data_IF_525021180074
#
_entry.id   IF_525021180074
#
_cell.length_a   1.000
_cell.length_b   1.000
_cell.length_c   1.000
_cell.angle_alpha   90.00
_cell.angle_beta   90.00
_cell.angle_gamma   90.00
#
_symmetry.space_group_name_H-M   'P 1'
#
loop_
_entity.id
_entity.type
_entity.pdbx_description
1 polymer ?
#
# COMPACT_ATOMS: atom_id res chain seq x y z
N UNK A 1 33.61 -15.45 16.14
CA UNK A 1 32.84 -14.81 17.07
C UNK A 1 33.05 -13.00 16.71
N UNK A 2 32.25 -12.26 16.61
CA UNK A 2 32.32 -10.76 16.49
C UNK A 2 31.07 -10.40 16.38
N UNK A 3 30.34 -9.68 16.82
CA UNK A 3 28.81 -9.62 17.28
C UNK A 3 29.05 -8.01 17.14
N UNK A 4 28.02 -8.08 15.91
CA UNK A 4 28.12 -6.71 15.06
C UNK A 4 26.43 -6.41 15.75
N UNK A 5 26.61 -5.02 16.45
CA UNK A 5 25.20 -4.46 17.06
C UNK A 5 23.76 -3.91 16.00
N UNK A 6 22.79 -4.59 15.97
CA UNK A 6 21.79 -4.30 15.48
C UNK A 6 21.19 -2.88 16.23
N UNK A 7 21.19 -1.51 15.68
CA UNK A 7 20.96 -0.16 15.93
C UNK A 7 19.24 -0.41 16.56
N UNK A 8 19.30 -0.27 17.30
CA UNK A 8 18.04 0.05 18.27
C UNK A 8 17.37 1.53 17.90
N UNK A 9 16.78 1.20 16.83
CA UNK A 9 15.51 2.56 16.40
C UNK A 9 14.74 2.14 15.76
N UNK A 10 13.64 1.55 16.09
CA UNK A 10 12.58 1.00 15.87
C UNK A 10 11.84 0.04 16.76
N UNK A 11 11.69 0.65 18.17
CA UNK A 11 10.45 -0.07 19.25
C UNK A 11 9.20 0.89 18.73
N UNK A 12 8.42 -0.07 18.65
CA UNK A 12 6.80 0.93 18.32
C UNK A 12 6.46 1.59 19.34
N UNK A 13 6.01 3.26 19.00
CA UNK A 13 5.96 4.18 19.58
C UNK A 13 5.22 3.84 20.52
N UNK A 14 4.55 4.12 21.99
CA UNK A 14 3.23 4.28 22.70
C UNK A 14 2.26 5.30 22.09
N UNK A 15 0.93 4.62 22.22
CA UNK A 15 -0.31 4.95 21.82
C UNK A 15 -0.57 6.63 22.54
N UNK A 16 -0.67 7.80 21.93
CA UNK A 16 -1.26 8.83 22.83
C UNK A 16 -0.80 10.02 21.79
N UNK A 17 0.05 10.32 21.07
CA UNK A 17 0.21 11.80 20.40
C UNK A 17 0.07 11.55 18.47
N UNK A 18 -1.18 12.32 18.38
CA UNK A 18 -1.78 12.04 17.38
C UNK A 18 -0.38 13.20 16.72
N UNK A 19 0.76 12.44 16.05
CA UNK A 19 1.55 13.10 15.19
C UNK A 19 1.16 14.18 13.99
N UNK A 20 1.14 15.31 14.15
CA UNK A 20 0.27 16.25 12.82
C UNK A 20 1.00 15.75 11.56
N UNK A 21 0.12 14.91 10.63
CA UNK A 21 0.61 14.64 9.36
C UNK A 21 1.63 15.31 8.74
N UNK A 22 2.50 14.70 7.70
CA UNK A 22 3.75 15.45 7.31
C UNK A 22 3.56 16.85 6.34
N UNK A 23 2.53 16.29 5.63
CA UNK A 23 1.28 17.10 4.76
C UNK A 23 0.80 18.46 4.92
N UNK A 24 0.08 18.03 6.38
CA UNK A 24 -0.31 19.11 7.51
C UNK A 24 1.08 20.46 7.74
N UNK A 25 2.05 19.74 8.31
CA UNK A 25 3.43 20.41 8.34
C UNK A 25 3.36 21.55 6.90
N UNK A 26 3.73 20.54 6.01
CA UNK A 26 4.76 21.42 4.79
C UNK A 26 3.26 22.03 4.29
N UNK A 27 1.93 22.27 4.35
CA UNK A 27 0.77 22.96 4.04
C UNK A 27 0.98 24.03 4.98
N UNK A 28 1.37 24.13 6.44
CA UNK A 28 1.93 25.39 7.53
C UNK A 28 2.86 25.90 6.83
N UNK A 29 3.59 25.14 6.27
CA UNK A 29 5.29 25.93 5.70
C UNK A 29 4.60 26.99 4.88
N UNK A 30 4.01 26.53 3.89
CA UNK A 30 3.88 26.64 2.26
C UNK A 30 3.21 27.91 2.70
N UNK A 31 1.81 27.98 3.58
CA UNK A 31 1.25 29.25 4.38
C UNK A 31 1.68 30.61 4.44
N UNK A 32 2.62 29.89 5.71
CA UNK A 32 3.63 31.17 6.29
C UNK A 32 4.57 31.57 5.46
N UNK A 33 5.44 31.25 4.42
CA UNK A 33 6.21 31.36 3.31
C UNK A 33 5.35 32.55 2.02
N UNK A 34 3.88 32.15 2.11
CA UNK A 34 3.49 32.66 1.26
C UNK A 34 2.76 34.41 2.19
N UNK A 35 2.22 33.92 3.20
CA UNK A 35 2.09 35.46 4.20
C UNK A 35 2.93 36.49 3.88
N UNK A 36 4.54 35.52 4.43
CA UNK A 36 5.77 36.66 4.80
C UNK A 36 6.19 37.71 2.99
N UNK A 37 5.82 37.22 2.10
CA UNK A 37 5.93 37.15 0.90
C UNK A 37 4.90 38.33 0.42
N UNK A 38 3.71 38.09 0.35
CA UNK A 38 2.91 38.68 0.55
C UNK A 38 2.74 39.80 1.31
N UNK A 39 3.08 40.09 2.23
CA UNK A 39 3.04 41.19 3.28
C UNK A 39 4.04 42.38 3.29
N UNK A 40 5.27 41.71 2.13
CA UNK A 40 6.60 42.64 1.68
C UNK A 40 6.44 43.03 -0.17
N UNK A 41 5.53 42.36 -0.48
CA UNK A 41 5.43 42.42 -1.94
C UNK A 41 3.85 43.07 -2.68
N UNK A 42 3.81 44.19 -3.54
CA UNK A 42 2.67 43.90 -3.82
C UNK A 42 1.94 43.29 -4.33
N UNK A 43 0.58 43.00 -4.56
CA UNK A 43 -0.75 41.45 -5.55
C UNK A 43 0.42 41.40 -6.84
N UNK A 44 0.06 42.47 -7.90
CA UNK A 44 1.25 42.20 -9.07
C UNK A 44 2.52 41.56 -9.16
N UNK A 45 2.75 41.44 -7.81
CA UNK A 45 4.48 41.01 -8.33
C UNK A 45 4.27 39.46 -7.75
N UNK A 46 3.06 38.86 -6.78
CA UNK A 46 3.74 37.30 -6.68
C UNK A 46 3.38 36.50 -7.28
N UNK A 47 3.05 36.70 -8.51
CA UNK A 47 3.12 35.62 -9.68
C UNK A 47 4.21 35.52 -10.12
N UNK A 48 5.20 36.50 -9.60
CA UNK A 48 6.43 36.63 -10.48
C UNK A 48 7.48 35.37 -10.19
N UNK A 49 7.98 34.77 -11.32
CA UNK A 49 9.22 33.59 -10.74
C UNK A 49 10.17 33.38 -9.77
N UNK A 50 10.56 34.55 -9.94
CA UNK A 50 11.36 35.12 -8.67
C UNK A 50 10.84 34.77 -7.40
N UNK A 51 9.87 35.14 -7.16
CA UNK A 51 8.99 35.33 -6.05
C UNK A 51 7.97 34.09 -5.62
N UNK A 52 7.99 33.29 -6.50
CA UNK A 52 7.41 32.14 -6.10
C UNK A 52 8.65 31.39 -5.74
N UNK A 53 9.72 31.25 -6.37
CA UNK A 53 11.46 30.94 -6.35
C UNK A 53 11.39 31.26 -4.53
N UNK A 54 10.96 32.01 -4.21
CA UNK A 54 11.51 33.40 -2.96
C UNK A 54 10.86 31.69 -1.88
N UNK A 55 9.31 31.70 -2.12
CA UNK A 55 8.05 31.54 -1.14
C UNK A 55 8.73 29.95 -1.08
N UNK A 56 8.96 29.00 -2.08
CA UNK A 56 9.40 27.69 -2.58
C UNK A 56 10.67 27.60 -1.59
N UNK A 57 11.58 28.35 -1.61
CA UNK A 57 12.54 28.19 -0.59
C UNK A 57 12.52 28.40 0.50
N UNK A 58 12.23 29.48 1.02
CA UNK A 58 11.58 29.48 2.52
C UNK A 58 11.00 28.40 2.98
N UNK A 59 9.58 28.12 2.38
CA UNK A 59 9.02 26.77 2.58
C UNK A 59 10.02 25.28 3.04
N UNK A 60 10.87 25.27 1.85
CA UNK A 60 11.54 24.43 2.21
C UNK A 60 12.83 24.37 3.08
N UNK A 61 13.04 25.63 3.58
CA UNK A 61 13.77 26.41 4.56
C UNK A 61 13.06 25.50 6.21
N UNK A 62 11.77 26.36 6.23
CA UNK A 62 11.13 26.15 6.97
C UNK A 62 10.48 24.23 7.67
N UNK A 63 10.83 23.64 6.14
CA UNK A 63 10.27 22.24 6.45
C UNK A 63 11.74 21.74 7.15
N UNK A 64 12.22 22.23 7.32
CA UNK A 64 13.71 21.52 8.34
C UNK A 64 13.20 21.89 10.26
N UNK A 65 12.94 22.84 9.97
CA UNK A 65 12.11 23.27 11.58
C UNK A 65 11.18 22.52 12.10
N UNK A 66 10.54 21.89 11.09
CA UNK A 66 9.17 21.56 11.24
C UNK A 66 9.61 19.71 11.06
N UNK A 67 10.36 19.47 11.41
CA UNK A 67 10.91 17.90 10.89
C UNK A 67 10.45 16.93 10.43
N UNK A 68 10.47 17.80 8.84
CA UNK A 68 9.81 17.07 7.80
C UNK A 68 11.14 16.03 7.05
N UNK A 69 11.13 14.96 6.45
CA UNK A 69 11.99 14.06 5.80
C UNK A 69 12.72 15.63 4.74
N UNK A 70 13.66 15.09 3.99
CA UNK A 70 14.94 16.02 3.31
C UNK A 70 13.56 16.34 2.01
N UNK A 71 13.40 14.72 1.39
CA UNK A 71 12.05 15.01 -0.12
C UNK A 71 11.41 16.04 -0.13
N UNK A 72 10.86 16.71 1.16
CA UNK A 72 9.82 17.33 1.37
C UNK A 72 10.33 19.11 1.07
N UNK A 73 11.49 19.24 1.18
CA UNK A 73 12.00 20.08 0.46
C UNK A 73 11.53 20.59 -1.14
N UNK A 74 12.00 19.29 -1.84
CA UNK A 74 11.82 19.60 -3.16
C UNK A 74 10.36 19.53 -3.75
N UNK A 75 8.99 18.91 -2.53
CA UNK A 75 8.11 19.27 -2.93
C UNK A 75 7.91 20.56 -2.63
N UNK A 76 8.23 21.37 -1.23
CA UNK A 76 7.73 22.53 -1.07
C UNK A 76 8.26 23.47 -2.22
N UNK A 77 9.99 23.32 -2.72
CA UNK A 77 10.13 24.26 -3.51
C UNK A 77 9.42 24.18 -5.03
N UNK A 78 8.76 23.46 -5.72
CA UNK A 78 7.88 23.16 -6.74
C UNK A 78 6.75 23.33 -6.90
N UNK A 79 6.52 23.20 -5.42
CA UNK A 79 4.60 23.52 -5.31
C UNK A 79 3.99 24.99 -5.62
N UNK A 80 4.63 26.17 -5.01
CA UNK A 80 4.19 27.75 -5.90
C UNK A 80 4.34 27.51 -6.91
N UNK A 81 5.48 26.88 -8.05
CA UNK A 81 5.56 27.18 -9.18
C UNK A 81 4.54 26.41 -9.99
N UNK A 82 4.27 25.09 -9.35
CA UNK A 82 3.20 24.26 -10.05
C UNK A 82 1.66 24.70 -9.97
N UNK A 83 1.44 25.76 -9.09
CA UNK A 83 0.28 26.19 -8.27
C UNK A 83 -0.12 26.90 -9.71
N UNK A 84 1.17 28.12 -9.46
CA UNK A 84 1.12 29.15 -10.49
C UNK A 84 1.28 28.51 -12.12
N UNK A 85 1.76 27.45 -12.58
CA UNK A 85 1.93 27.23 -13.28
C UNK A 85 0.30 26.45 -14.42
N UNK A 86 -0.68 25.84 -12.93
CA UNK A 86 -2.22 24.95 -12.66
C UNK A 86 -2.65 26.24 -13.67
N UNK A 87 -2.68 28.27 -12.68
CA UNK A 87 -3.30 28.44 -12.83
C UNK A 87 -2.97 29.09 -14.31
N UNK A 88 -1.89 29.07 -14.72
CA UNK A 88 -2.14 29.79 -16.72
C UNK A 88 -2.73 29.17 -17.44
N UNK A 89 -2.73 27.49 -17.14
CA UNK A 89 -3.20 27.04 -17.72
C UNK A 89 -4.73 26.18 -17.60
N UNK A 90 -5.38 27.24 -16.91
CA UNK A 90 -6.81 27.24 -15.90
C UNK A 90 -7.31 25.71 -15.92
N UNK A 91 -6.64 25.12 -15.08
CA UNK A 91 -7.08 23.80 -14.85
C UNK A 91 -8.13 23.64 -14.30
N UNK A 92 -9.17 22.94 -14.58
CA UNK A 92 -11.01 23.29 -14.13
C UNK A 92 -10.86 22.69 -12.92
N UNK A 93 -11.58 23.18 -12.21
CA UNK A 93 -11.82 23.07 -10.44
C UNK A 93 -12.48 21.21 -10.33
N UNK A 94 -12.87 20.53 -11.50
CA UNK A 94 -13.37 19.36 -11.83
C UNK A 94 -12.46 18.35 -11.55
N UNK A 95 -10.81 18.99 -12.11
CA UNK A 95 -9.66 17.95 -12.01
C UNK A 95 -9.89 17.79 -10.89
N UNK A 96 -9.34 18.61 -10.81
CA UNK A 96 -8.89 18.64 -8.46
C UNK A 96 -10.15 17.34 -7.66
N UNK A 97 -10.91 18.52 -7.90
CA UNK A 97 -12.21 16.86 -7.56
C UNK A 97 -11.84 15.77 -8.15
N UNK A 98 -11.91 14.92 -8.79
CA UNK A 98 -11.77 14.17 -9.23
C UNK A 98 -10.57 13.20 -9.08
N UNK A 99 -9.43 14.04 -9.16
CA UNK A 99 -8.18 13.17 -8.47
C UNK A 99 -8.30 13.03 -7.10
N UNK A 100 -8.81 13.69 -6.12
CA UNK A 100 -8.83 13.88 -5.35
C UNK A 100 -9.51 12.74 -4.82
N UNK A 101 -10.97 12.24 -5.57
CA UNK A 101 -12.12 11.43 -5.16
C UNK A 101 -11.05 9.89 -5.69
N UNK A 102 -10.49 9.74 -6.70
CA UNK A 102 -9.69 8.38 -6.91
C UNK A 102 -8.82 8.29 -6.39
N UNK A 103 -7.45 9.38 -5.45
CA UNK A 103 -7.12 8.54 -4.55
C UNK A 103 -7.56 8.32 -3.44
N UNK A 104 -8.56 9.55 -2.85
CA UNK A 104 -9.22 8.62 -1.49
C UNK A 104 -10.21 7.33 -1.62
N UNK A 105 -10.42 6.95 -3.60
CA UNK A 105 -10.95 5.68 -3.20
C UNK A 105 -9.68 4.86 -3.38
N UNK A 106 -8.85 5.15 -3.78
CA UNK A 106 -6.94 4.34 -3.48
C UNK A 106 -6.60 3.76 -2.12
N UNK A 107 -6.17 5.16 -1.79
CA UNK A 107 -5.55 5.30 -0.31
C UNK A 107 -6.86 5.67 0.81
N UNK A 108 -8.44 5.65 0.43
CA UNK A 108 -8.57 5.97 1.99
C UNK A 108 -9.02 5.30 2.93
N UNK A 109 -8.89 3.56 2.36
CA UNK A 109 -8.94 2.39 3.19
C UNK A 109 -7.79 2.30 4.15
N UNK A 110 -6.07 2.80 3.50
CA UNK A 110 -5.00 2.99 4.43
C UNK A 110 -5.01 3.95 5.27
N UNK A 111 -6.18 4.63 5.47
CA UNK A 111 -6.09 5.51 6.89
C UNK A 111 -6.48 4.93 8.12
N UNK A 112 -7.16 3.85 7.73
CA UNK A 112 -7.75 2.76 9.28
C UNK A 112 -6.91 1.56 8.87
N UNK A 113 -7.02 1.17 7.85
CA UNK A 113 -6.08 -0.15 7.77
C UNK A 113 -4.67 -0.44 7.93
N UNK A 114 -3.79 0.49 7.90
CA UNK A 114 -2.24 1.03 7.42
C UNK A 114 -1.69 -0.23 6.44
N UNK A 115 -2.52 -0.48 5.51
CA UNK A 115 -2.39 -1.36 4.78
C UNK A 115 -2.16 -0.69 2.87
N UNK A 116 -1.33 -0.26 2.62
CA UNK A 116 -1.19 0.46 1.16
C UNK A 116 -1.49 -0.70 0.26
N UNK A 117 -1.54 0.14 -1.07
CA UNK A 117 -1.46 -0.34 -1.96
C UNK A 117 -0.23 -1.05 -2.84
N UNK A 118 -0.16 -2.41 -2.71
CA UNK A 118 1.05 -3.16 -2.96
C UNK A 118 0.72 -4.20 -4.22
N UNK A 119 1.97 -4.18 -5.18
CA UNK A 119 1.37 -4.85 -6.04
C UNK A 119 2.50 -6.40 -6.35
N UNK A 120 2.09 -7.18 -6.48
CA UNK A 120 2.74 -8.45 -6.59
C UNK A 120 3.29 -8.23 -8.12
N UNK A 121 4.72 -8.51 -7.86
CA UNK A 121 5.65 -8.42 -9.71
C UNK A 121 5.68 -10.09 -9.75
N UNK A 122 6.16 -9.58 -11.03
CA UNK A 122 5.95 -11.57 -11.45
C UNK A 122 6.62 -12.37 -11.04
N UNK A 123 8.02 -11.80 -10.85
CA UNK A 123 8.84 -12.89 -9.98
C UNK A 123 7.82 -14.00 -8.50
N UNK A 124 7.22 -12.34 -8.02
CA UNK A 124 6.44 -13.35 -6.70
C UNK A 124 5.02 -14.53 -7.50
N UNK A 125 4.62 -14.06 -8.52
CA UNK A 125 3.45 -14.70 -9.27
C UNK A 125 4.37 -15.87 -9.77
N UNK A 126 5.23 -16.15 -10.17
CA UNK A 126 5.71 -17.50 -10.79
C UNK A 126 6.32 -18.00 -9.54
N UNK A 127 7.25 -18.04 -8.71
CA UNK A 127 6.86 -18.63 -7.18
C UNK A 127 5.59 -19.15 -6.83
N UNK A 128 4.40 -18.09 -6.43
CA UNK A 128 3.44 -18.72 -6.01
C UNK A 128 2.78 -19.50 -6.86
N UNK A 129 2.88 -19.66 -8.34
CA UNK A 129 2.74 -21.01 -9.08
C UNK A 129 3.31 -21.61 -8.62
N UNK A 130 5.01 -21.97 -8.71
CA UNK A 130 5.35 -23.66 -8.21
C UNK A 130 4.85 -23.99 -6.70
N UNK A 131 3.74 -24.02 -6.12
CA UNK A 131 3.30 -24.06 -4.94
C UNK A 131 1.76 -24.10 -4.97
N UNK A 132 1.46 -24.31 -6.04
CA UNK A 132 -0.17 -23.98 -6.17
C UNK A 132 -0.61 -25.60 -6.96
N UNK A 133 -1.57 -26.81 -6.63
CA UNK A 133 -1.93 -27.81 -7.20
C UNK A 133 -2.06 -27.56 -8.38
N UNK A 134 -1.40 -28.47 -9.58
CA UNK A 134 -1.88 -27.98 -11.07
C UNK A 134 -2.88 -29.45 -11.33
N UNK A 135 -3.04 -30.15 -10.43
CA UNK A 135 -3.62 -31.81 -10.74
C UNK A 135 -5.06 -31.76 -10.33
N UNK A 136 -5.59 -31.14 -9.36
CA UNK A 136 -6.59 -31.09 -8.55
C UNK A 136 -6.96 -29.56 -8.37
N UNK A 137 -8.59 -29.61 -8.03
CA UNK A 137 -9.24 -28.87 -7.73
C UNK A 137 -9.04 -27.81 -6.53
N UNK A 138 -9.14 -26.79 -6.31
CA UNK A 138 -8.84 -25.82 -4.99
C UNK A 138 -9.35 -24.13 -4.95
N UNK A 139 -9.45 -23.90 -4.09
CA UNK A 139 -10.20 -22.60 -3.50
C UNK A 139 -9.06 -21.87 -3.38
N UNK A 140 -8.60 -20.91 -3.75
CA UNK A 140 -7.51 -19.53 -3.34
C UNK A 140 -8.06 -18.56 -2.94
N UNK A 141 -7.76 -17.83 -1.59
CA UNK A 141 -8.04 -16.49 -1.21
C UNK A 141 -7.38 -15.42 -1.63
N UNK A 142 -7.14 -14.59 -2.04
CA UNK A 142 -6.34 -12.70 -2.34
C UNK A 142 -6.56 -12.41 -1.29
N UNK A 143 -6.00 -11.71 -0.01
CA UNK A 143 -6.72 -10.74 0.78
C UNK A 143 -5.61 -9.79 0.59
N UNK A 144 -6.56 -8.33 -0.15
CA UNK A 144 -6.16 -7.35 -0.24
C UNK A 144 -5.77 -7.39 -2.15
N UNK A 145 -6.63 -8.10 -2.47
CA UNK A 145 -6.24 -8.23 -3.73
C UNK A 145 -6.00 -7.24 -4.73
N UNK A 146 -6.36 -5.83 -4.74
CA UNK A 146 -5.53 -4.84 -5.23
C UNK A 146 -6.74 -4.97 -6.23
N UNK A 147 -5.68 -4.42 -7.91
CA UNK A 147 -6.60 -4.41 -8.78
C UNK A 147 -6.95 -6.02 -9.86
N UNK A 148 -7.01 -7.03 -8.50
CA UNK A 148 -6.31 -8.76 -9.00
C UNK A 148 -5.82 -8.81 -10.40
N UNK A 149 -4.63 -8.56 -9.99
CA UNK A 149 -3.45 -9.07 -10.75
C UNK A 149 -2.93 -10.31 -10.89
N UNK A 150 -3.23 -11.05 -9.39
CA UNK A 150 -2.70 -12.08 -8.55
C UNK A 150 -3.58 -13.14 -8.95
N UNK A 151 -4.94 -12.73 -9.34
CA UNK A 151 -6.34 -13.90 -9.54
C UNK A 151 -6.10 -13.97 -10.96
N UNK A 152 -6.04 -12.88 -11.73
CA UNK A 152 -6.20 -12.76 -13.50
C UNK A 152 -5.33 -13.74 -13.95
N UNK A 153 -3.76 -13.43 -13.16
CA UNK A 153 -2.51 -14.67 -13.93
C UNK A 153 -3.03 -16.18 -13.25
N UNK A 154 -3.22 -16.25 -12.54
CA UNK A 154 -3.62 -17.30 -11.90
C UNK A 154 -4.77 -18.25 -12.30
N UNK A 155 -5.58 -17.52 -12.64
CA UNK A 155 -7.05 -18.44 -13.34
C UNK A 155 -6.77 -18.37 -14.75
N UNK A 156 -5.71 -17.88 -15.78
CA UNK A 156 -5.17 -18.48 -16.66
C UNK A 156 -4.16 -19.60 -17.11
N UNK A 157 -3.49 -19.86 -15.73
CA UNK A 157 -2.83 -21.27 -15.64
C UNK A 157 -3.27 -22.40 -15.24
N UNK A 158 -4.18 -22.33 -13.84
CA UNK A 158 -5.08 -23.37 -12.92
C UNK A 158 -6.29 -23.00 -13.60
N UNK A 159 -6.63 -24.37 -14.16
CA UNK A 159 -8.35 -24.31 -14.97
C UNK A 159 -9.33 -24.65 -13.71
N UNK A 160 -8.71 -26.01 -12.87
CA UNK A 160 -9.44 -26.50 -11.94
C UNK A 160 -9.46 -25.54 -10.79
N UNK A 161 -8.62 -24.66 -10.12
CA UNK A 161 -9.16 -23.47 -9.20
C UNK A 161 -10.28 -22.71 -9.85
N UNK A 162 -11.03 -21.96 -8.40
CA UNK A 162 -11.52 -21.05 -8.18
C UNK A 162 -10.91 -20.10 -7.34
N UNK A 163 -11.19 -18.45 -8.11
CA UNK A 163 -10.39 -17.89 -7.25
C UNK A 163 -11.30 -17.12 -6.18
N UNK A 164 -11.01 -16.46 -4.99
CA UNK A 164 -11.31 -15.45 -4.47
C UNK A 164 -10.54 -14.36 -4.35
N UNK A 165 -10.66 -12.98 -4.63
CA UNK A 165 -10.12 -11.74 -3.95
C UNK A 165 -11.23 -10.81 -3.44
N UNK A 166 -10.68 -10.31 -2.09
CA UNK A 166 -11.53 -9.20 -1.37
C UNK A 166 -10.39 -8.15 -1.27
N UNK A 167 -10.64 -6.50 -1.50
CA UNK A 167 -10.19 -5.67 -1.73
C UNK A 167 -11.37 -4.42 -0.90
N UNK A 168 -11.17 -3.55 0.26
CA UNK A 168 -11.70 -2.46 0.89
C UNK A 168 -11.41 -1.36 0.15
N UNK A 169 -10.89 -1.27 -0.85
CA UNK A 169 -10.81 0.18 -1.25
C UNK A 169 -11.22 -0.28 -2.70
N UNK A 170 -12.31 1.43 -3.08
CA UNK A 170 -12.99 1.48 -4.15
C UNK A 170 -12.89 1.04 -5.62
N UNK A 171 -11.82 1.95 -5.60
CA UNK A 171 -11.08 2.20 -6.64
C UNK A 171 -10.79 0.78 -7.44
N UNK A 172 -9.12 0.35 -6.06
CA UNK A 172 -8.98 -0.95 -6.87
C UNK A 172 -10.03 -2.69 -7.13
N UNK A 173 -10.45 -2.10 -5.79
CA UNK A 173 -12.08 -3.37 -6.22
C UNK A 173 -12.89 -3.39 -7.39
N UNK A 174 -12.92 -1.71 -7.98
CA UNK A 174 -13.96 -1.94 -9.11
C UNK A 174 -12.71 -2.07 -10.70
N UNK A 175 -12.03 -1.90 -10.29
CA UNK A 175 -10.92 -2.22 -11.25
C UNK A 175 -11.25 -3.88 -11.68
N UNK A 176 -10.58 -4.54 -9.98
CA UNK A 176 -10.19 -5.91 -9.89
C UNK A 176 -12.18 -6.82 -10.68
N UNK A 177 -12.97 -6.08 -10.23
CA UNK A 177 -14.10 -6.44 -10.20
C UNK A 177 -14.71 -6.51 -11.84
N UNK A 178 -14.25 -5.50 -12.33
CA UNK A 178 -14.47 -5.57 -14.09
C UNK A 178 -13.61 -6.72 -14.28
N UNK A 179 -12.29 -6.63 -14.27
CA UNK A 179 -11.42 -7.46 -14.92
C UNK A 179 -11.71 -8.38 -14.90
N UNK A 180 -11.88 -8.99 -13.61
CA UNK A 180 -12.73 -10.63 -13.31
C UNK A 180 -13.98 -10.68 -14.19
N UNK A 181 -14.56 -10.16 -14.28
CA UNK A 181 -16.38 -10.60 -14.99
C UNK A 181 -15.78 -10.14 -16.30
N UNK A 182 -15.09 -10.16 -17.12
CA UNK A 182 -14.56 -9.70 -18.37
C UNK A 182 -13.85 -11.34 -18.66
N UNK A 183 -13.12 -12.02 -17.83
CA UNK A 183 -12.15 -13.05 -18.11
C UNK A 183 -12.30 -14.35 -17.32
N UNK A 184 -13.01 -14.15 -16.46
CA UNK A 184 -13.38 -15.87 -16.06
C UNK A 184 -14.41 -15.59 -15.04
N UNK A 185 -15.21 -16.50 -15.04
CA UNK A 185 -16.25 -16.88 -13.95
C UNK A 185 -15.98 -17.57 -12.71
N UNK A 186 -15.16 -18.22 -12.86
CA UNK A 186 -14.23 -18.99 -11.69
C UNK A 186 -13.14 -17.90 -11.05
N UNK A 187 -13.56 -16.61 -11.25
CA UNK A 187 -13.03 -15.13 -10.21
C UNK A 187 -14.09 -14.57 -9.67
N UNK A 188 -14.11 -14.63 -8.47
CA UNK A 188 -14.99 -14.27 -7.42
C UNK A 188 -13.84 -12.62 -6.93
N UNK A 189 -14.64 -11.80 -6.66
CA UNK A 189 -13.86 -10.50 -6.41
C UNK A 189 -14.69 -9.15 -5.70
N UNK A 190 -14.56 -9.35 -4.13
CA UNK A 190 -15.83 -8.88 -3.27
C UNK A 190 -14.91 -7.66 -2.67
N UNK A 191 -16.07 -6.76 -2.51
CA UNK A 191 -15.49 -5.12 -1.59
C UNK A 191 -15.75 -5.70 -0.03
N UNK A 192 -14.89 -6.42 0.54
CA UNK A 192 -15.49 -6.87 2.19
C UNK A 192 -14.07 -6.65 2.88
N UNK A 193 -13.85 -6.79 4.21
CA UNK A 193 -13.20 -6.66 4.88
C UNK A 193 -12.60 -8.17 5.59
N UNK A 194 -11.20 -8.81 4.94
CA UNK A 194 -10.58 -9.83 5.34
C UNK A 194 -10.91 -10.39 6.38
N UNK A 195 -11.33 -9.40 7.38
CA UNK A 195 -11.13 -10.14 9.16
C UNK A 195 -12.79 -10.55 9.32
N UNK A 196 -13.60 -10.40 8.56
CA UNK A 196 -15.00 -10.91 7.56
C UNK A 196 -15.30 -12.19 7.56
N UNK A 197 -13.97 -13.00 6.65
CA UNK A 197 -13.63 -13.83 5.71
C UNK A 197 -13.88 -14.70 6.41
N UNK A 198 -14.44 -16.19 6.50
CA UNK A 198 -14.05 -17.69 6.88
C UNK A 198 -12.83 -17.89 6.24
N UNK A 199 -11.71 -17.89 6.51
CA UNK A 199 -10.69 -18.90 6.28
C UNK A 199 -10.55 -20.09 5.90
N UNK A 200 -11.52 -20.84 6.77
CA UNK A 200 -11.86 -22.69 6.08
C UNK A 200 -12.19 -22.46 5.28
N UNK A 201 -13.07 -21.78 4.06
CA UNK A 201 -13.23 -22.29 2.77
C UNK A 201 -12.31 -22.64 1.71
N UNK A 202 -11.34 -21.87 1.98
CA UNK A 202 -9.93 -22.26 1.22
C UNK A 202 -8.68 -22.92 1.54
N UNK A 203 -7.83 -23.40 0.68
CA UNK A 203 -6.87 -24.23 0.19
C UNK A 203 -5.84 -23.48 0.24
N UNK A 204 -5.86 -22.38 0.04
CA UNK A 204 -4.48 -21.55 0.05
C UNK A 204 -4.83 -19.94 -0.07
N UNK A 205 -4.21 -18.80 1.32
CA UNK A 205 -4.30 -17.79 1.55
C UNK A 205 -3.60 -17.09 0.96
N UNK A 206 -3.40 -15.75 0.17
CA UNK A 206 -2.13 -15.56 -0.48
C UNK A 206 -2.57 -14.08 0.20
N UNK A 207 -1.23 -13.07 0.52
CA UNK A 207 -1.93 -11.92 1.15
C UNK A 207 -0.43 -11.09 0.83
N UNK A 208 -0.65 -9.88 0.52
CA UNK A 208 0.36 -8.88 -0.06
C UNK A 208 0.21 -7.80 0.80
N UNK A 209 0.19 -7.55 2.30
CA UNK A 209 -0.12 -6.25 2.90
C UNK A 209 0.76 -5.65 3.50
N UNK A 210 0.75 -5.35 4.79
CA UNK A 210 1.76 -4.36 5.40
C UNK A 210 2.28 -5.14 6.80
N UNK A 211 3.73 -4.54 7.41
CA UNK A 211 3.73 -5.56 8.69
C UNK A 211 2.70 -5.42 9.76
N UNK A 212 2.01 -4.74 9.78
CA UNK A 212 0.92 -4.08 10.62
C UNK A 212 0.22 -5.08 11.21
N UNK A 213 -0.25 -5.65 10.34
CA UNK A 213 -2.07 -6.69 10.08
C UNK A 213 -1.12 -8.22 10.60
N UNK A 214 -0.24 -8.48 10.27
CA UNK A 214 0.51 -9.71 10.53
C UNK A 214 0.59 -10.69 11.67
N UNK A 215 0.44 -10.14 12.20
CA UNK A 215 0.60 -11.04 14.01
C UNK A 215 -1.12 -11.54 14.34
N UNK A 216 -2.43 -10.12 14.31
CA UNK A 216 -3.40 -10.46 13.67
C UNK A 216 -4.20 -11.73 13.10
N UNK A 217 -3.28 -11.66 11.70
CA UNK A 217 -3.64 -12.32 10.37
C UNK A 217 -3.03 -13.59 10.73
N UNK A 218 -2.11 -13.58 11.41
CA UNK A 218 -1.34 -15.00 11.89
C UNK A 218 -2.22 -15.79 12.83
N UNK A 219 -2.96 -14.93 13.68
CA UNK A 219 -3.86 -15.51 14.94
C UNK A 219 -5.09 -16.42 14.03
N UNK A 220 -5.70 -15.61 12.71
CA UNK A 220 -7.01 -15.67 12.32
C UNK A 220 -6.70 -17.04 11.51
N UNK A 221 -5.42 -17.22 10.81
CA UNK A 221 -4.63 -17.98 10.31
C UNK A 221 -4.53 -19.87 10.88
N UNK A 222 -4.30 -19.24 12.06
CA UNK A 222 -3.73 -20.86 12.75
C UNK A 222 -5.27 -20.89 13.51
N UNK A 223 -6.25 -20.66 13.44
CA UNK A 223 -7.53 -20.67 14.20
C UNK A 223 -8.27 -21.28 12.89
N UNK A 224 -8.42 -20.38 11.96
CA UNK A 224 -10.05 -21.09 10.97
C UNK A 224 -9.14 -21.90 9.90
N UNK A 225 -7.81 -21.66 9.34
CA UNK A 225 -7.27 -22.45 8.05
C UNK A 225 -7.58 -24.12 8.26
N UNK A 226 -7.86 -24.79 7.68
CA UNK A 226 -8.01 -26.42 7.88
C UNK A 226 -6.71 -26.90 8.08
N UNK A 227 -6.28 -27.80 8.53
CA UNK A 227 -4.64 -28.73 8.45
C UNK A 227 -4.67 -29.14 7.20
N UNK A 228 -3.67 -29.15 6.50
CA UNK A 228 -2.68 -29.12 5.23
C UNK A 228 -2.77 -28.14 4.71
N UNK A 229 -3.55 -27.02 4.48
CA UNK A 229 -3.83 -25.60 4.17
C UNK A 229 -2.83 -24.84 3.93
N UNK A 230 -2.27 -23.74 2.96
CA UNK A 230 -0.85 -22.92 2.55
C UNK A 230 -1.65 -22.00 2.90
N UNK A 231 -0.93 -20.78 3.45
CA UNK A 231 -0.77 -19.61 3.90
C UNK A 231 0.68 -18.95 3.50
N UNK A 232 0.82 -18.16 2.21
CA UNK A 232 1.46 -17.29 1.55
C UNK A 232 1.52 -16.03 1.79
N UNK A 233 2.37 -15.48 2.27
CA UNK A 233 2.41 -14.01 2.55
C UNK A 233 3.86 -13.84 1.97
N UNK A 234 3.48 -12.42 1.08
CA UNK A 234 4.57 -11.79 0.05
C UNK A 234 5.26 -10.94 0.39
N UNK A 235 6.09 -10.72 1.05
CA UNK A 235 7.96 -9.80 1.60
C UNK A 235 7.42 -9.41 2.75
N UNK A 236 6.05 -9.62 3.58
CA UNK A 236 5.83 -9.55 4.67
C UNK A 236 5.59 -10.24 5.67
N UNK A 237 6.95 -11.12 7.01
CA UNK A 237 7.21 -11.88 7.97
C UNK A 237 5.79 -12.01 9.26
N UNK A 238 5.71 -13.45 9.63
CA UNK A 238 5.14 -12.98 10.50
C UNK A 238 6.15 -13.19 12.04
N UNK A 239 6.07 -11.88 12.78
CA UNK A 239 6.55 -11.93 14.40
C UNK A 239 7.28 -12.97 14.91
N UNK A 240 8.09 -13.49 15.32
CA UNK A 240 8.08 -14.78 16.00
C UNK A 240 7.73 -16.19 15.51
N UNK A 241 7.03 -16.02 14.51
CA UNK A 241 6.75 -17.18 13.43
C UNK A 241 7.24 -18.31 12.13
N UNK A 242 8.31 -18.60 12.71
CA UNK A 242 9.26 -19.16 11.34
C UNK A 242 7.97 -19.93 9.89
N UNK A 243 8.54 -19.84 9.09
CA UNK A 243 7.47 -20.28 7.95
C UNK A 243 8.47 -21.72 7.89
N UNK A 244 7.48 -22.25 7.36
CA UNK A 244 7.92 -23.92 6.65
C UNK A 244 9.08 -23.52 5.71
N UNK A 245 8.81 -22.89 4.82
CA UNK A 245 10.40 -22.51 3.92
C UNK A 245 9.76 -21.31 2.81
N UNK A 246 10.51 -20.50 2.77
CA UNK A 246 10.51 -19.07 2.03
C UNK A 246 11.47 -19.22 0.56
N UNK A 247 10.92 -18.59 -0.35
CA UNK A 247 11.41 -18.48 -1.60
C UNK A 247 11.63 -16.97 -2.03
N UNK A 248 12.80 -16.87 -2.38
CA UNK A 248 13.55 -15.42 -2.61
C UNK A 248 12.86 -14.81 -3.81
N UNK A 249 12.20 -13.26 -4.48
CA UNK A 249 11.77 -13.08 -5.34
C UNK A 249 11.94 -12.07 -5.65
N UNK A 250 13.57 -11.74 -5.73
CA UNK A 250 14.09 -10.19 -5.89
C UNK A 250 14.88 -9.79 -4.96
N UNK A 251 15.39 -8.54 -5.25
CA UNK A 251 16.51 -8.07 -4.53
C UNK A 251 16.20 -7.68 -3.43
N UNK A 252 17.04 -7.49 -1.94
CA UNK A 252 16.66 -6.87 -0.13
C UNK A 252 16.07 -8.42 0.24
N UNK A 253 14.97 -7.82 1.21
CA UNK A 253 13.70 -8.60 1.27
C UNK A 253 12.68 -8.76 0.94
N UNK A 254 12.68 -9.08 -0.27
CA UNK A 254 11.38 -9.73 -1.42
C UNK A 254 11.55 -11.23 -1.22
N UNK A 255 10.63 -11.65 -0.21
CA UNK A 255 10.69 -13.56 -0.79
C UNK A 255 9.10 -13.77 -0.46
N UNK A 256 8.58 -15.01 -0.73
CA UNK A 256 7.12 -15.69 -0.14
C UNK A 256 7.45 -16.33 1.06
N UNK A 257 7.16 -15.95 2.25
CA UNK A 257 6.74 -16.85 3.30
C UNK A 257 5.81 -17.66 3.47
N UNK A 258 5.92 -19.04 3.67
CA UNK A 258 5.32 -20.01 3.33
C UNK A 258 5.22 -20.98 4.56
N UNK A 259 3.42 -21.29 4.84
CA UNK A 259 3.64 -22.02 5.93
C UNK A 259 2.45 -22.75 5.94
N UNK A 260 2.59 -24.06 6.21
CA UNK A 260 1.36 -25.54 6.06
C UNK A 260 0.73 -25.28 7.15
N UNK A 261 -0.43 -25.16 6.98
CA UNK A 261 -1.54 -25.23 8.73
C UNK A 261 -1.23 -26.60 9.16
N UNK A 262 -1.16 -27.05 10.49
CA UNK A 262 -0.84 -27.97 10.75
C UNK A 262 -0.23 -29.45 10.98
N UNK A 263 0.92 -28.98 9.66
CA UNK A 263 1.90 -30.61 9.59
C UNK A 263 3.08 -29.94 10.68
N UNK A 264 3.31 -29.06 11.68
CA UNK A 264 3.70 -29.73 12.50
C UNK A 264 4.50 -30.90 13.30
N UNK A 265 5.41 -31.50 12.80
CA UNK A 265 5.89 -33.12 13.38
C UNK A 265 6.67 -32.59 14.60
#
# INVERSE_FOLDING_TARGET
>A
MTTGAQSTTDLPLPPGRMRVPPVVRAGAAQLGAWLIVSSVLPAGALHGGLVLLLQGLLAAGSGRALRLAPWWAIVNLVFPLAVSFAQTIAVPPTVYLVTFLVLAGIYGSTFRTQVPLYLSNARALDALETLLPSDRPYRLLDIGCGMGTVLLRLARKFHAAHFHGVELALVPFVIARLRARLRSDRIHVERSDYWKEDLANYDVVYAFLSPVPMVDLWRKVSSEMRAGTLFVSNTFEVPGVKPDFTIHVGPGTRSLHVWRIGERA
#
